data_IF_306342164905
#
_entry.id   IF_306342164905
#
_cell.length_a   1.000
_cell.length_b   1.000
_cell.length_c   1.000
_cell.angle_alpha   90.00
_cell.angle_beta   90.00
_cell.angle_gamma   90.00
#
_symmetry.space_group_name_H-M   'P 1'
#
loop_
_entity.id
_entity.type
_entity.pdbx_description
1 polymer ?
#
# COMPACT_ATOMS: atom_id res chain seq x y z
N UNK A 1 -3.65 10.52 -6.57
CA UNK A 1 -2.56 9.79 -5.95
C UNK A 1 -2.11 8.89 -5.18
N UNK A 2 -3.41 8.44 -4.51
CA UNK A 2 -3.13 7.44 -3.95
C UNK A 2 -2.85 5.76 -4.43
N UNK A 3 -4.14 6.11 -5.70
CA UNK A 3 -3.56 4.73 -6.28
C UNK A 3 -2.23 4.89 -6.87
N UNK A 4 -1.70 5.82 -7.30
CA UNK A 4 0.17 5.57 -7.68
C UNK A 4 0.95 5.45 -6.95
N UNK A 5 0.70 5.84 -5.54
CA UNK A 5 1.26 5.28 -4.01
C UNK A 5 0.94 3.69 -4.54
N UNK A 6 0.30 3.46 -4.09
CA UNK A 6 -0.55 1.90 -4.00
C UNK A 6 0.72 0.90 -5.35
N UNK A 7 0.15 1.58 -6.32
CA UNK A 7 1.11 1.02 -7.37
C UNK A 7 2.33 1.07 -7.42
N UNK A 8 3.36 1.92 -6.82
CA UNK A 8 4.54 1.76 -6.49
C UNK A 8 4.95 1.24 -5.65
N UNK A 9 4.25 0.89 -4.56
CA UNK A 9 4.50 0.50 -3.36
C UNK A 9 4.32 -1.56 -3.90
N UNK A 10 3.09 -2.12 -4.44
CA UNK A 10 3.19 -2.91 -4.60
C UNK A 10 4.38 -3.51 -5.95
N UNK A 11 4.72 -2.40 -7.04
CA UNK A 11 5.78 -3.06 -7.59
C UNK A 11 6.86 -2.68 -6.94
N UNK A 12 7.14 -2.20 -5.60
CA UNK A 12 8.59 -2.66 -4.54
C UNK A 12 9.48 -1.28 -5.24
N UNK A 13 8.82 -0.16 -5.79
CA UNK A 13 9.81 0.54 -5.97
C UNK A 13 9.62 1.87 -5.42
N UNK A 14 9.07 2.00 -3.99
CA UNK A 14 8.24 2.67 -3.43
C UNK A 14 8.29 2.23 -2.05
N UNK A 15 8.63 3.06 -1.03
CA UNK A 15 7.94 1.99 0.78
C UNK A 15 6.79 2.95 1.48
N UNK A 16 5.96 2.04 2.12
CA UNK A 16 5.10 2.59 2.26
C UNK A 16 5.50 3.99 3.13
N UNK A 17 6.32 3.58 4.17
CA UNK A 17 7.21 4.71 5.19
C UNK A 17 7.49 6.25 3.92
N UNK A 18 7.80 6.08 2.60
CA UNK A 18 7.49 7.01 2.02
C UNK A 18 6.74 7.90 1.76
N UNK A 19 5.84 7.29 1.43
CA UNK A 19 3.95 8.04 1.50
C UNK A 19 4.14 9.49 2.40
N UNK A 20 4.16 10.68 2.30
CA UNK A 20 3.42 11.69 3.05
C UNK A 20 2.01 11.09 4.03
N UNK A 21 2.85 11.53 5.12
CA UNK A 21 1.75 11.17 6.41
C UNK A 21 0.19 11.65 6.54
N UNK A 22 0.32 12.50 6.08
CA UNK A 22 -1.84 13.22 5.62
C UNK A 22 -2.18 11.78 4.23
N UNK A 23 -2.11 11.36 3.56
CA UNK A 23 -2.00 10.27 2.70
C UNK A 23 -1.79 8.53 3.05
N UNK A 24 -0.60 8.82 4.52
CA UNK A 24 -0.88 7.00 4.38
C UNK A 24 -2.17 6.21 5.11
N UNK A 25 -2.87 6.66 5.68
CA UNK A 25 -4.16 6.09 6.02
C UNK A 25 -5.02 5.68 4.18
N UNK A 26 -5.08 6.63 3.48
CA UNK A 26 -5.42 6.52 2.35
C UNK A 26 -4.96 5.37 1.67
N UNK A 27 -3.53 5.44 1.45
CA UNK A 27 -2.79 4.47 0.78
C UNK A 27 -3.09 3.16 1.63
N UNK A 28 -2.61 2.73 2.91
CA UNK A 28 -3.03 1.46 3.49
C UNK A 28 -4.24 1.25 3.20
N UNK A 29 -5.32 1.60 3.41
CA UNK A 29 -6.85 1.69 2.96
C UNK A 29 -6.77 1.32 1.60
N UNK A 30 -6.61 1.86 0.66
CA UNK A 30 -6.50 1.25 -0.95
C UNK A 30 -6.04 0.07 -0.81
N UNK A 31 -4.46 0.11 -0.39
CA UNK A 31 -3.92 -1.37 -0.11
C UNK A 31 -4.64 -2.70 0.08
N UNK A 32 -4.99 -1.96 0.72
CA UNK A 32 -6.14 -3.58 1.73
C UNK A 32 -7.12 -4.15 0.72
N UNK A 33 -7.69 -2.95 0.32
CA UNK A 33 -9.03 -3.07 -0.33
C UNK A 33 -8.28 -3.82 -2.07
N UNK A 34 -7.17 -3.78 -1.91
CA UNK A 34 -6.43 -4.26 -3.39
C UNK A 34 -6.17 -5.52 -3.20
N UNK A 35 -5.92 -5.84 -1.55
CA UNK A 35 -5.47 -7.53 -1.66
C UNK A 35 -3.87 -7.32 -0.85
N UNK A 36 -3.72 -6.47 -0.47
CA UNK A 36 -2.21 -6.11 -0.23
C UNK A 36 -2.11 -5.52 1.00
N UNK A 37 -0.77 -5.62 1.87
CA UNK A 37 -0.33 -4.87 2.81
C UNK A 37 0.17 -3.68 2.80
N UNK A 38 0.79 -3.03 3.89
CA UNK A 38 1.58 -1.98 2.92
C UNK A 38 3.10 -2.23 3.16
N UNK A 39 3.53 -3.45 3.00
CA UNK A 39 4.64 -3.57 2.59
C UNK A 39 4.86 -4.25 1.29
N UNK A 40 3.32 -3.88 0.64
CA UNK A 40 3.99 -4.68 -0.73
C UNK A 40 3.40 -5.45 -1.15
N UNK A 41 3.24 -6.52 0.04
CA UNK A 41 3.17 -8.07 -0.03
C UNK A 41 1.34 -8.08 -0.12
N UNK A 42 1.01 -9.47 -0.83
CA UNK A 42 -0.34 -9.91 -0.82
C UNK A 42 -0.48 -10.08 0.90
N UNK A 43 -1.96 -9.78 1.39
CA UNK A 43 -2.20 -10.45 2.38
C UNK A 43 -2.47 -11.65 2.28
N UNK A 44 -1.98 -12.34 3.33
CA UNK A 44 -2.01 -13.42 3.83
C UNK A 44 -2.96 -14.20 4.26
N UNK A 45 -4.57 -13.89 3.94
CA UNK A 45 -5.64 -14.65 4.99
C UNK A 45 -5.38 -15.96 5.03
N UNK A 46 -4.42 -16.58 5.75
CA UNK A 46 -4.90 -17.86 5.67
C UNK A 46 -5.77 -17.98 7.35
N UNK A 47 -6.82 -18.65 7.16
CA UNK A 47 -7.36 -18.84 8.00
C UNK A 47 -7.46 -19.88 8.74
#
# INVERSE_FOLDING_TARGET
MVSLYCQLIIAGRRTYESVPENLKIQVADELRKLGYDTSGGKLNEVL
#
